data_IF_775752723442
#
_entry.id   IF_775752723442
#
_cell.length_a   1.000
_cell.length_b   1.000
_cell.length_c   1.000
_cell.angle_alpha   90.00
_cell.angle_beta   90.00
_cell.angle_gamma   90.00
#
_symmetry.space_group_name_H-M   'P 1'
#
loop_
_entity.id
_entity.type
_entity.pdbx_description
1 polymer ?
#
# COMPACT_ATOMS: atom_id res chain seq x y z
N UNK A 1 -17.79 6.23 16.75
CA UNK A 1 -17.05 5.67 15.97
C UNK A 1 -16.66 6.83 15.64
N UNK A 2 -14.78 6.93 15.28
CA UNK A 2 -13.82 7.75 14.36
C UNK A 2 -13.81 6.86 13.31
N UNK A 3 -14.24 8.36 12.17
CA UNK A 3 -14.11 8.07 11.01
C UNK A 3 -12.86 8.19 10.43
N UNK A 4 -12.10 7.31 9.42
CA UNK A 4 -10.78 7.52 9.69
C UNK A 4 -10.39 8.06 7.68
N UNK A 5 -9.79 8.82 7.19
CA UNK A 5 -9.53 9.07 6.03
C UNK A 5 -9.36 7.73 5.43
N UNK A 6 -9.29 7.50 3.83
CA UNK A 6 -8.68 6.72 3.10
C UNK A 6 -8.00 7.13 1.44
N UNK A 7 -6.79 7.26 2.13
CA UNK A 7 -5.89 7.80 1.19
C UNK A 7 -5.56 6.70 0.47
N UNK A 8 -5.62 6.75 -1.36
CA UNK A 8 -5.23 6.28 -2.56
C UNK A 8 -3.71 6.60 -2.66
N UNK A 9 -2.88 5.30 -2.94
CA UNK A 9 -1.37 5.43 -3.14
C UNK A 9 -1.68 4.22 -4.85
N UNK A 10 -1.37 5.17 -6.01
CA UNK A 10 -1.89 4.90 -7.40
C UNK A 10 0.03 4.64 -8.05
N UNK A 11 0.16 3.86 -8.73
CA UNK A 11 1.51 3.69 -9.30
C UNK A 11 1.59 2.43 -9.99
N UNK A 12 3.38 2.21 -10.75
CA UNK A 12 3.73 1.50 -11.99
C UNK A 12 3.39 -0.31 -10.74
N UNK A 13 3.25 -1.22 -11.31
CA UNK A 13 3.36 -2.60 -10.79
C UNK A 13 4.61 -3.02 -11.00
N UNK A 14 5.72 -2.40 -12.29
CA UNK A 14 7.02 -2.82 -11.97
C UNK A 14 7.76 -2.82 -10.82
N UNK A 15 8.38 -3.41 -10.26
CA UNK A 15 9.02 -3.95 -9.19
C UNK A 15 10.30 -3.33 -8.38
N UNK A 16 11.01 -2.54 -9.71
CA UNK A 16 12.21 -2.25 -9.90
C UNK A 16 11.91 -0.80 -10.11
N UNK A 17 11.94 -0.14 -9.74
CA UNK A 17 11.73 1.63 -9.66
C UNK A 17 13.20 2.52 -9.81
N UNK A 18 13.38 3.44 -10.67
CA UNK A 18 14.44 4.13 -11.14
C UNK A 18 15.17 4.08 -9.15
N UNK A 19 16.46 4.04 -9.22
CA UNK A 19 16.86 4.17 -7.49
C UNK A 19 16.57 5.66 -6.20
N UNK A 20 16.38 6.30 -6.98
CA UNK A 20 15.73 7.84 -6.57
C UNK A 20 14.65 7.52 -6.38
N UNK A 21 13.40 7.06 -6.88
CA UNK A 21 12.04 6.59 -6.42
C UNK A 21 11.98 5.44 -5.38
N UNK A 22 12.62 4.41 -5.55
CA UNK A 22 12.43 3.15 -4.72
C UNK A 22 12.18 3.08 -3.07
N UNK A 23 12.61 4.28 -2.38
CA UNK A 23 11.98 4.00 -1.33
C UNK A 23 10.67 5.50 -1.17
N UNK A 24 10.15 5.82 -2.25
CA UNK A 24 9.35 6.80 -2.40
C UNK A 24 8.05 6.20 -1.32
N UNK A 25 7.44 5.19 -2.39
CA UNK A 25 6.23 4.67 -2.11
C UNK A 25 5.98 4.30 -0.75
N UNK A 26 7.73 3.69 -0.24
CA UNK A 26 7.83 2.73 1.27
C UNK A 26 7.43 4.24 2.33
N UNK A 27 7.98 5.32 2.06
CA UNK A 27 7.64 6.40 2.83
C UNK A 27 6.52 7.30 3.04
N UNK A 28 5.61 7.52 1.93
CA UNK A 28 4.35 7.65 1.44
C UNK A 28 3.49 6.65 2.41
N UNK A 29 3.58 5.34 2.39
CA UNK A 29 2.80 4.49 3.05
C UNK A 29 3.12 4.77 4.38
N UNK A 30 4.47 4.54 4.98
CA UNK A 30 4.79 4.98 6.63
C UNK A 30 3.58 6.33 6.99
N UNK A 31 4.19 7.68 5.93
CA UNK A 31 3.49 8.52 6.52
C UNK A 31 1.75 8.57 6.82
N UNK A 32 1.20 8.24 5.74
CA UNK A 32 -0.24 7.83 5.89
C UNK A 32 -0.70 6.56 6.71
N UNK A 33 0.30 5.76 7.60
CA UNK A 33 -0.27 4.63 8.59
C UNK A 33 -0.01 6.06 9.98
N UNK A 34 0.92 6.84 9.85
CA UNK A 34 1.30 7.53 11.09
C UNK A 34 0.51 8.80 10.91
N UNK A 35 0.10 9.21 9.94
CA UNK A 35 -1.55 9.93 10.08
C UNK A 35 -2.70 9.45 10.41
N UNK A 36 -2.80 8.63 10.88
CA UNK A 36 -3.86 7.42 11.17
C UNK A 36 -4.86 7.71 10.62
N UNK A 37 -4.91 7.33 8.81
CA UNK A 37 -5.47 6.94 7.91
C UNK A 37 -5.63 5.03 7.21
N UNK A 38 -6.79 5.47 6.69
CA UNK A 38 -6.67 3.82 6.09
C UNK A 38 -5.81 4.06 4.43
N UNK A 39 -4.78 3.07 4.16
CA UNK A 39 -4.01 2.43 2.62
C UNK A 39 -5.20 2.26 1.70
N UNK A 40 -5.70 2.64 0.49
CA UNK A 40 -5.48 2.01 -0.51
C UNK A 40 -5.13 1.69 -1.72
N UNK A 41 -4.81 0.93 -2.44
CA UNK A 41 -4.14 0.55 -3.65
C UNK A 41 -4.96 -0.70 -4.58
N UNK A 42 -4.22 -0.84 -5.85
CA UNK A 42 -5.14 -1.82 -6.29
C UNK A 42 -4.34 -3.53 -6.07
N UNK A 43 -3.93 -3.36 -5.12
CA UNK A 43 -3.09 -4.75 -3.48
C UNK A 43 -2.16 -5.68 -5.00
N UNK A 44 -1.80 -5.43 -5.97
CA UNK A 44 -0.25 -5.88 -6.90
C UNK A 44 0.88 -5.59 -6.26
N UNK A 45 1.84 -6.07 -7.21
CA UNK A 45 3.12 -5.65 -7.23
C UNK A 45 3.56 -4.16 -7.27
N UNK A 46 5.10 -4.13 -6.80
CA UNK A 46 5.52 -2.30 -7.29
C UNK A 46 4.89 -1.82 -6.66
N UNK A 47 5.17 -0.49 -6.61
CA UNK A 47 4.30 0.87 -5.95
C UNK A 47 3.05 0.41 -4.94
N UNK A 48 2.24 -0.21 -5.38
CA UNK A 48 1.10 -0.71 -4.32
C UNK A 48 2.27 -1.79 -3.31
N UNK A 49 3.07 -2.68 -3.75
CA UNK A 49 3.22 -3.30 -2.09
C UNK A 49 4.14 -2.85 -1.14
N UNK A 50 5.01 -1.81 -2.18
CA UNK A 50 6.15 -0.84 -1.42
C UNK A 50 5.64 0.21 -0.57
N UNK A 51 4.52 0.70 -0.94
CA UNK A 51 3.64 1.73 -0.02
C UNK A 51 2.93 0.79 1.31
N UNK A 52 1.86 -0.71 0.81
CA UNK A 52 1.68 -1.53 1.68
C UNK A 52 2.98 -1.70 2.80
N UNK A 53 4.23 -1.87 2.08
CA UNK A 53 5.07 -2.26 3.24
C UNK A 53 5.25 -1.00 4.25
N UNK A 54 5.58 -0.19 3.33
CA UNK A 54 5.72 1.18 4.62
C UNK A 54 4.45 1.51 5.39
N UNK A 55 3.13 1.08 4.94
CA UNK A 55 2.27 1.39 5.62
C UNK A 55 2.08 0.45 7.10
N UNK A 56 2.50 -0.92 6.91
CA UNK A 56 2.23 -1.84 7.94
C UNK A 56 3.89 -2.13 8.30
N UNK A 57 4.90 -0.87 8.26
CA UNK A 57 5.90 -1.48 8.95
C UNK A 57 5.95 -0.41 10.35
N UNK A 58 4.26 0.57 10.46
CA UNK A 58 4.20 1.26 11.92
C UNK A 58 3.51 0.56 12.56
N UNK A 59 4.10 -0.29 13.69
CA UNK A 59 2.81 -1.33 14.76
C UNK A 59 2.14 -0.50 15.37
N UNK A 60 1.82 0.91 15.40
CA UNK A 60 0.97 1.48 16.24
C UNK A 60 -0.58 2.00 15.48
N UNK A 61 -0.07 1.70 13.86
CA UNK A 61 -1.18 1.77 13.00
C UNK A 61 -2.29 1.76 13.75
N UNK A 62 -3.62 2.24 12.89
CA UNK A 62 -4.94 1.92 13.45
C UNK A 62 -6.01 1.63 12.12
N UNK A 63 -5.13 2.10 11.25
CA UNK A 63 -5.70 2.04 9.92
C UNK A 63 -5.24 1.15 9.36
N UNK A 64 -6.36 0.29 8.49
CA UNK A 64 -6.24 -0.60 7.55
C UNK A 64 -5.34 -0.91 6.13
N UNK A 65 -4.85 -1.76 5.08
CA UNK A 65 -4.11 -1.48 4.29
C UNK A 65 -5.35 -1.92 3.24
N UNK A 66 -5.97 -1.77 2.60
CA UNK A 66 -7.11 -2.14 1.29
C UNK A 66 -7.17 -2.07 0.24
N UNK A 67 -7.10 -3.24 -0.69
CA UNK A 67 -6.98 -3.27 -1.79
C UNK A 67 -8.20 -3.72 -2.72
N UNK A 68 -8.32 -2.80 -3.84
CA UNK A 68 -9.47 -3.29 -4.46
C UNK A 68 -8.79 -3.86 -5.46
N UNK A 69 -9.22 -5.20 -6.12
CA UNK A 69 -8.72 -6.16 -7.04
C UNK A 69 -9.76 -6.41 -8.11
N UNK A 70 -9.54 -6.31 -9.19
CA UNK A 70 -10.33 -6.88 -10.00
C UNK A 70 -10.07 -8.34 -10.49
N UNK A 71 -11.45 -9.53 -10.50
CA UNK A 71 -11.53 -10.65 -10.83
C UNK A 71 -10.74 -11.18 -11.84
N UNK A 72 -10.19 -12.08 -11.40
CA UNK A 72 -9.04 -12.88 -12.72
C UNK A 72 -7.97 -12.65 -12.70
N UNK A 73 -7.11 -11.89 -11.64
CA UNK A 73 -6.03 -11.64 -11.76
C UNK A 73 -4.75 -12.84 -11.46
N UNK A 74 -3.58 -13.17 -11.82
CA UNK A 74 -2.98 -14.20 -11.52
C UNK A 74 -2.74 -14.47 -10.06
N UNK A 75 -3.28 -16.03 -9.55
CA UNK A 75 -2.50 -15.94 -8.55
C UNK A 75 -1.14 -15.96 -7.85
N UNK A 76 -0.94 -15.38 -6.70
CA UNK A 76 0.74 -15.17 -6.23
C UNK A 76 0.97 -14.15 -6.68
N UNK A 77 0.45 -13.19 -7.36
CA UNK A 77 1.02 -11.87 -7.65
C UNK A 77 -0.65 -11.00 -7.16
N UNK A 78 -1.25 -11.32 -7.08
CA UNK A 78 -2.74 -10.74 -6.19
C UNK A 78 -3.52 -11.59 -5.42
N UNK A 79 -3.69 -10.83 -3.28
CA UNK A 79 -3.26 -9.52 -3.49
C UNK A 79 -1.85 -9.90 -3.16
N UNK A 80 -0.83 -8.79 -2.80
CA UNK A 80 -0.01 -8.64 -2.21
C UNK A 80 0.35 -8.92 -0.58
N UNK A 81 1.58 -9.35 -0.53
CA UNK A 81 1.06 -9.44 1.26
C UNK A 81 1.26 -8.77 2.64
N UNK A 82 0.43 -7.17 2.20
CA UNK A 82 0.20 -6.56 2.70
C UNK A 82 -1.27 -5.49 2.69
N UNK A 83 -2.05 -6.43 2.08
CA UNK A 83 -3.52 -6.21 1.71
C UNK A 83 -4.46 -7.24 3.28
N UNK A 84 -5.00 -6.33 4.04
CA UNK A 84 -6.17 -7.16 4.81
C UNK A 84 -7.74 -7.38 4.50
#
# INVERSE_FOLDING_TARGET
MIQRKVIAVIGSSVVELPDDQQQLPYHVGKWIAEAQCHLLTGGGPGVMATAGKGFCSVSSRVGLSIGVIPDGKLAGTYPNAWIE
#
